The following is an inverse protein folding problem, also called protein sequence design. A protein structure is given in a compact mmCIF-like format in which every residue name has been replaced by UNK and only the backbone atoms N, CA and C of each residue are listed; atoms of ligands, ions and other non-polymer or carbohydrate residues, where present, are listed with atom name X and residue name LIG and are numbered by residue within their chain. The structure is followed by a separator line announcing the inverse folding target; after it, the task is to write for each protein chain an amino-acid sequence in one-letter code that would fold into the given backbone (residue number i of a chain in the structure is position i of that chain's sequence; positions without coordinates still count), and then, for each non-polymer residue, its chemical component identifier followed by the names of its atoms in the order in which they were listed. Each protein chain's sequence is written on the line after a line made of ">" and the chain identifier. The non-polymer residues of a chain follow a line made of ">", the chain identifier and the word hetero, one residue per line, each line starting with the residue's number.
data_IF_878900229638
#
_entry.id   IF_878900229638
#
_cell.length_a   1.000
_cell.length_b   1.000
_cell.length_c   1.000
_cell.angle_alpha   90.00
_cell.angle_beta   90.00
_cell.angle_gamma   90.00
#
_symmetry.space_group_name_H-M   'P 1'
#
loop_
_entity.id
_entity.type
_entity.pdbx_description
1 polymer ?
#
# COMPACT_ATOMS: atom_id res chain seq x y z
N UNK A 1 -5.22 4.47 1.87
CA UNK A 1 -5.74 4.60 3.68
C UNK A 1 -6.62 4.39 4.22
N UNK A 2 -7.64 5.01 3.93
CA UNK A 2 -9.37 4.73 4.75
C UNK A 2 -10.01 3.38 4.10
N UNK A 3 -9.77 3.80 2.62
CA UNK A 3 -10.49 2.51 1.35
C UNK A 3 -9.94 0.83 1.97
N UNK A 4 -8.74 0.97 1.87
CA UNK A 4 -7.95 -0.39 2.31
C UNK A 4 -8.65 -1.49 2.92
N UNK A 5 -9.14 -2.39 2.89
CA UNK A 5 -9.85 -3.79 3.89
C UNK A 5 -11.37 -2.95 4.13
N UNK A 6 -11.54 -2.20 3.58
CA UNK A 6 -12.57 -1.39 4.42
C UNK A 6 -14.20 -1.65 3.10
N UNK A 7 -13.48 -1.40 2.07
CA UNK A 7 -15.06 -1.40 1.17
C UNK A 7 -14.54 -3.07 -0.06
N UNK A 8 -13.43 -3.48 0.31
CA UNK A 8 -13.45 -4.88 -0.20
C UNK A 8 -12.03 -5.37 0.05
N UNK A 9 -11.88 -7.12 -0.04
CA UNK A 9 -10.53 -7.25 0.51
C UNK A 9 -9.36 -6.76 -0.13
N UNK A 10 -8.96 -6.62 -1.17
CA UNK A 10 -8.70 -5.60 -1.91
C UNK A 10 -8.85 -4.12 -2.28
N UNK A 11 -9.45 -3.10 -1.18
CA UNK A 11 -9.42 -1.91 -1.24
C UNK A 11 -10.52 -1.33 -2.66
N UNK A 12 -9.78 -0.06 -2.94
CA UNK A 12 -10.83 0.86 -3.59
C UNK A 12 -9.73 0.35 -5.32
N UNK A 13 -8.71 0.14 -5.27
CA UNK A 13 -8.03 -0.86 -6.64
C UNK A 13 -8.76 -1.92 -7.38
N UNK A 14 -9.00 -2.80 -5.86
CA UNK A 14 -9.83 -4.01 -6.50
C UNK A 14 -12.01 -3.54 -7.47
N UNK A 15 -12.28 -2.46 -6.31
CA UNK A 15 -13.25 -2.09 -6.30
C UNK A 15 -13.12 -1.37 -7.94
N UNK A 16 -12.69 -0.15 -8.27
CA UNK A 16 -12.97 -0.04 -9.42
C UNK A 16 -11.69 -0.24 -10.46
N UNK A 17 -11.07 -1.31 -10.21
CA UNK A 17 -10.66 -2.49 -11.19
C UNK A 17 -9.14 -1.61 -11.72
N UNK A 18 -8.46 -0.49 -11.11
CA UNK A 18 -7.37 0.30 -11.54
C UNK A 18 -6.51 -0.09 -10.85
N UNK A 19 -4.94 -0.50 -10.87
CA UNK A 19 -3.82 -0.87 -10.81
C UNK A 19 -3.06 0.57 -10.92
N UNK A 20 -2.46 0.90 -9.18
CA UNK A 20 -1.75 2.26 -9.14
C UNK A 20 -0.50 1.59 -9.12
N UNK A 21 0.28 2.53 -9.57
CA UNK A 21 1.68 2.08 -9.46
C UNK A 21 2.50 2.14 -7.95
N UNK A 22 1.80 2.94 -6.91
CA UNK A 22 2.00 2.78 -5.53
C UNK A 22 0.51 2.82 -4.47
N UNK A 23 0.63 2.26 -3.79
CA UNK A 23 -0.48 2.13 -2.89
C UNK A 23 -0.15 2.29 -1.21
N UNK A 24 -0.77 3.38 -0.20
CA UNK A 24 -0.88 3.75 0.53
C UNK A 24 -1.69 3.10 1.67
N UNK A 25 -1.38 2.34 2.21
CA UNK A 25 -2.28 1.55 3.75
C UNK A 25 -1.94 2.48 5.01
N UNK A 26 -2.89 1.96 6.01
CA UNK A 26 -2.66 1.83 7.26
C UNK A 26 -4.17 1.68 8.04
N UNK A 27 -4.29 2.29 8.90
CA UNK A 27 -5.90 2.15 9.82
C UNK A 27 -6.02 0.79 9.84
N UNK A 28 -7.13 0.28 8.89
CA UNK A 28 -7.57 -1.39 9.70
C UNK A 28 -6.19 -2.27 9.51
N UNK A 29 -5.08 -2.03 8.81
CA UNK A 29 -4.03 -2.75 8.67
C UNK A 29 -3.22 -2.96 9.92
N UNK A 30 -3.43 -1.98 10.76
CA UNK A 30 -2.42 -1.54 12.10
C UNK A 30 -3.58 -2.68 13.22
N UNK A 31 -4.63 -3.12 13.02
CA UNK A 31 -5.52 -3.72 13.91
C UNK A 31 -5.84 -3.22 15.42
N UNK A 32 -5.47 -1.68 15.38
CA UNK A 32 -5.84 -1.05 16.33
C UNK A 32 -5.03 -0.34 16.91
N UNK A 33 -3.29 -0.98 16.41
CA UNK A 33 -2.05 -0.39 16.66
C UNK A 33 -1.47 0.60 15.56
N UNK A 34 -0.57 1.76 16.12
CA UNK A 34 0.02 2.52 15.00
C UNK A 34 0.49 1.84 14.02
N UNK A 35 0.18 1.69 13.01
CA UNK A 35 0.36 0.71 11.63
C UNK A 35 0.46 1.94 10.30
N UNK A 36 1.49 2.16 9.54
CA UNK A 36 1.37 2.52 8.04
C UNK A 36 2.24 1.87 7.24
N UNK A 37 2.00 1.54 6.03
CA UNK A 37 2.81 0.48 5.10
C UNK A 37 2.56 1.35 3.58
N UNK A 38 3.30 1.29 2.99
CA UNK A 38 2.93 1.16 1.59
C UNK A 38 3.81 0.72 0.41
N UNK A 39 3.19 0.03 -1.02
CA UNK A 39 3.90 -0.75 -1.60
C UNK A 39 3.13 -0.49 -2.87
N UNK A 40 3.97 -1.18 -3.63
CA UNK A 40 3.68 -0.82 -5.38
C UNK A 40 4.72 -1.76 -6.49
N UNK A 41 5.02 -1.52 -7.73
CA UNK A 41 5.42 -2.48 -8.57
C UNK A 41 6.74 -2.39 -8.04
N UNK A 42 7.23 -3.53 -8.36
CA UNK A 42 8.62 -4.04 -8.15
C UNK A 42 9.79 -2.97 -8.68
N UNK A 43 10.06 -2.44 -9.93
CA UNK A 43 10.97 -1.66 -10.06
C UNK A 43 10.85 0.20 -9.91
N UNK A 44 9.80 0.50 -9.05
CA UNK A 44 9.99 1.30 -7.80
C UNK A 44 10.50 0.86 -6.28
N UNK A 45 9.65 -0.38 -5.52
CA UNK A 45 10.06 -0.79 -4.60
C UNK A 45 11.55 -0.87 -4.50
N UNK A 46 11.96 -1.07 -5.54
CA UNK A 46 14.21 -1.31 -5.69
C UNK A 46 14.78 -0.39 -5.54
N UNK A 47 14.12 0.71 -5.47
CA UNK A 47 14.98 1.92 -5.57
C UNK A 47 15.12 2.24 -3.77
N UNK A 48 14.54 1.52 -2.63
CA UNK A 48 14.19 1.42 -1.17
C UNK A 48 15.59 1.03 -0.84
N UNK A 49 15.56 1.83 0.14
CA UNK A 49 17.05 1.08 0.81
C UNK A 49 16.62 -0.17 1.63
N UNK A 50 17.17 -1.67 1.81
CA UNK A 50 19.06 -1.61 1.31
C UNK A 50 19.49 -1.86 0.04
N UNK A 51 18.28 -2.17 -0.90
CA UNK A 51 18.11 -2.69 -2.35
C UNK A 51 18.77 -1.63 -3.50
N UNK A 52 18.56 0.15 -3.04
CA UNK A 52 18.51 1.50 -4.09
C UNK A 52 18.58 2.42 -2.78
N UNK A 53 18.89 3.55 -3.15
CA UNK A 53 19.40 4.55 -3.16
C UNK A 53 18.25 5.17 -2.00
N UNK A 54 17.38 5.13 -2.07
CA UNK A 54 15.81 5.92 -1.42
C UNK A 54 15.86 4.96 0.19
N UNK A 55 16.28 6.08 0.87
CA UNK A 55 16.06 5.54 2.19
C UNK A 55 14.43 5.95 2.84
#
# INVERSE_FOLDING_TARGET
>A
VISGFRISYGGVQQYFGVIPDLTCLGKIIGGGLPVGAYGGRKEIMDYLSPLGPVY
#
